data_IF_102492706781
#
_entry.id   IF_102492706781
#
_cell.length_a   1.000
_cell.length_b   1.000
_cell.length_c   1.000
_cell.angle_alpha   90.00
_cell.angle_beta   90.00
_cell.angle_gamma   90.00
#
_symmetry.space_group_name_H-M   'P 1'
#
loop_
_entity.id
_entity.type
_entity.pdbx_description
1 polymer ?
#
# COMPACT_ATOMS: atom_id res chain seq x y z
N UNK A 1 29.71 -1.37 -18.73
CA UNK A 1 28.55 -0.44 -19.19
C UNK A 1 28.31 0.02 -18.43
N UNK A 2 27.63 1.12 -18.06
CA UNK A 2 26.70 1.58 -16.58
C UNK A 2 25.15 1.75 -17.33
N UNK A 3 24.27 1.01 -16.45
CA UNK A 3 23.05 1.57 -17.06
C UNK A 3 22.53 2.57 -16.62
N UNK A 4 22.06 3.60 -18.13
CA UNK A 4 21.32 5.05 -17.32
C UNK A 4 20.77 4.97 -16.35
N UNK A 5 20.54 6.01 -15.40
CA UNK A 5 20.26 6.28 -14.68
C UNK A 5 18.52 6.30 -14.55
N UNK A 6 17.66 5.93 -13.43
CA UNK A 6 16.35 5.22 -13.02
C UNK A 6 16.36 5.47 -11.79
N UNK A 7 15.32 5.78 -11.34
CA UNK A 7 14.15 5.93 -10.20
C UNK A 7 13.15 5.47 -10.15
N UNK A 8 13.11 4.65 -8.44
CA UNK A 8 11.68 4.43 -8.60
C UNK A 8 10.65 5.28 -8.32
N UNK A 9 9.45 5.35 -8.96
CA UNK A 9 8.49 6.35 -8.91
C UNK A 9 7.32 6.03 -8.50
N UNK A 10 7.11 4.67 -8.63
CA UNK A 10 5.62 4.19 -8.19
C UNK A 10 5.56 2.42 -8.56
N UNK A 11 4.39 2.32 -7.81
CA UNK A 11 4.04 0.84 -8.01
C UNK A 11 2.46 0.81 -7.95
N UNK A 12 1.89 -0.34 -8.66
CA UNK A 12 0.79 -0.04 -8.78
C UNK A 12 0.19 -1.53 -8.09
N UNK A 13 -1.24 -1.55 -7.55
CA UNK A 13 -2.41 -2.51 -6.91
C UNK A 13 -3.61 -2.69 -7.78
N UNK A 14 -3.87 -3.45 -8.47
CA UNK A 14 -4.94 -3.98 -9.03
C UNK A 14 -6.34 -4.03 -7.83
N UNK A 15 -7.29 -3.24 -7.66
CA UNK A 15 -8.34 -3.88 -6.93
C UNK A 15 -9.65 -3.75 -7.58
N UNK A 16 -10.74 -4.62 -6.84
CA UNK A 16 -11.47 -5.06 -7.60
C UNK A 16 -12.51 -3.29 -7.47
N UNK A 17 -12.36 -2.82 -6.37
CA UNK A 17 -13.62 -1.73 -6.38
C UNK A 17 -12.59 -0.78 -5.72
N UNK A 18 -12.91 0.40 -6.30
CA UNK A 18 -12.00 1.60 -6.25
C UNK A 18 -12.09 2.17 -5.10
N UNK A 19 -13.81 2.40 -4.58
CA UNK A 19 -14.00 2.87 -3.55
C UNK A 19 -13.56 2.27 -2.22
N UNK A 20 -13.59 0.95 -1.89
CA UNK A 20 -13.57 0.64 -1.03
C UNK A 20 -11.85 0.60 -0.83
N UNK A 21 -11.02 0.21 -1.67
CA UNK A 21 -9.67 0.40 -1.49
C UNK A 21 -9.33 1.86 -1.32
N UNK A 22 -9.47 2.88 -1.86
CA UNK A 22 -8.95 4.39 -1.53
C UNK A 22 -9.52 4.68 -0.17
N UNK A 23 -10.83 4.10 0.40
CA UNK A 23 -10.94 4.34 1.70
C UNK A 23 -10.22 3.88 2.83
N UNK A 24 -9.83 2.56 2.70
CA UNK A 24 -8.79 2.19 3.13
C UNK A 24 -7.41 2.78 3.45
N UNK A 25 -6.73 2.75 1.97
CA UNK A 25 -5.48 3.17 2.60
C UNK A 25 -5.04 5.21 2.48
N UNK A 26 -6.82 5.51 2.96
CA UNK A 26 -6.49 6.90 3.33
C UNK A 26 -6.77 6.73 4.40
N UNK A 27 -7.37 6.04 5.13
CA UNK A 27 -7.88 6.02 6.77
C UNK A 27 -6.92 5.22 7.63
N UNK A 28 -6.89 3.89 7.05
CA UNK A 28 -5.59 3.22 7.89
C UNK A 28 -4.12 4.34 7.79
N UNK A 29 -3.73 4.91 6.81
CA UNK A 29 -2.45 5.12 6.56
C UNK A 29 -1.99 6.41 5.96
N UNK A 30 -3.24 7.44 5.85
CA UNK A 30 -3.63 9.14 5.82
C UNK A 30 -2.69 8.49 4.02
N UNK A 31 -2.84 7.80 3.10
CA UNK A 31 -2.58 8.22 1.86
C UNK A 31 -3.18 9.61 1.50
N UNK A 32 -3.27 10.19 0.43
CA UNK A 32 -4.15 11.14 -0.55
C UNK A 32 -3.83 11.15 -1.68
N UNK A 33 -4.99 11.19 -2.46
CA UNK A 33 -5.04 11.33 -4.27
C UNK A 33 -4.60 12.33 -4.57
N UNK A 34 -3.68 12.77 -5.45
CA UNK A 34 -2.51 13.11 -5.90
C UNK A 34 -3.12 13.72 -7.37
N UNK A 35 -3.00 12.84 -8.11
CA UNK A 35 -3.58 12.74 -9.51
C UNK A 35 -4.60 11.46 -9.82
N UNK A 36 -5.67 11.29 -10.44
CA UNK A 36 -6.63 10.83 -11.15
C UNK A 36 -6.39 10.55 -12.59
N UNK A 37 -6.92 9.39 -13.27
CA UNK A 37 -7.14 8.75 -14.77
C UNK A 37 -7.89 8.18 -14.67
N UNK A 38 -9.16 8.90 -15.80
CA UNK A 38 -10.33 8.03 -16.16
C UNK A 38 -9.94 7.67 -17.91
N UNK A 39 -9.90 6.10 -17.82
CA UNK A 39 -9.66 5.81 -19.49
C UNK A 39 -11.31 4.59 -19.46
N UNK A 40 -11.31 4.72 -21.03
CA UNK A 40 -12.60 3.65 -21.07
C UNK A 40 -12.38 2.45 -20.27
N UNK A 41 -11.24 1.83 -20.13
CA UNK A 41 -10.71 0.24 -19.72
C UNK A 41 -10.92 0.35 -18.11
N UNK A 42 -9.84 1.85 -17.74
CA UNK A 42 -9.93 1.50 -16.22
C UNK A 42 -9.77 2.72 -15.63
N UNK A 43 -9.82 2.82 -13.89
CA UNK A 43 -9.71 3.69 -13.27
C UNK A 43 -8.28 3.99 -12.63
N UNK A 44 -7.81 5.06 -12.23
CA UNK A 44 -6.37 4.90 -11.90
C UNK A 44 -6.16 6.19 -10.60
N UNK A 45 -6.05 6.22 -9.31
CA UNK A 45 -5.63 6.84 -8.54
C UNK A 45 -4.19 6.87 -7.79
N UNK A 46 -3.37 7.90 -8.67
CA UNK A 46 -2.05 8.03 -7.64
C UNK A 46 -2.36 8.26 -6.12
N UNK A 47 -1.69 7.86 -5.31
CA UNK A 47 -1.49 8.46 -3.75
C UNK A 47 -0.43 8.43 -3.54
N UNK A 48 -0.28 9.62 -2.30
CA UNK A 48 1.07 9.95 -2.14
C UNK A 48 0.70 10.15 -0.58
N UNK A 49 1.80 9.56 0.54
CA UNK A 49 2.19 10.08 1.57
C UNK A 49 2.33 11.57 1.84
N UNK A 50 1.65 12.48 2.63
CA UNK A 50 1.74 13.59 3.15
C UNK A 50 3.54 14.05 3.12
N UNK A 51 4.29 14.65 2.74
CA UNK A 51 5.57 14.99 2.66
C UNK A 51 6.55 13.91 1.47
N UNK A 52 5.65 12.92 0.98
CA UNK A 52 6.30 12.23 -0.13
C UNK A 52 5.54 12.07 -1.03
N UNK A 53 5.38 13.53 -1.45
CA UNK A 53 4.39 13.34 -3.13
C UNK A 53 5.47 13.01 -4.35
N UNK A 54 6.76 13.46 -4.16
CA UNK A 54 7.08 12.97 -4.98
C UNK A 54 7.77 11.63 -5.49
N UNK A 55 7.33 10.69 -4.35
CA UNK A 55 7.39 9.34 -4.60
C UNK A 55 8.68 8.67 -3.82
N UNK A 56 8.61 7.36 -3.77
CA UNK A 56 7.40 6.44 -4.42
C UNK A 56 6.27 6.52 -4.24
N UNK A 57 4.96 6.65 -5.14
CA UNK A 57 3.89 6.59 -4.67
C UNK A 57 2.94 5.60 -4.96
N UNK A 58 2.25 5.26 -4.26
CA UNK A 58 1.07 4.04 -4.36
C UNK A 58 0.16 4.14 -5.88
N UNK A 59 -0.20 3.19 -6.42
CA UNK A 59 -1.54 3.39 -7.24
C UNK A 59 -2.38 2.59 -7.54
N UNK A 60 -3.66 2.77 -7.20
CA UNK A 60 -4.66 2.06 -7.24
C UNK A 60 -5.13 2.09 -8.53
N UNK A 61 -5.45 0.93 -9.28
CA UNK A 61 -6.02 0.46 -10.67
C UNK A 61 -7.19 -0.58 -10.71
N UNK A 62 -8.43 -0.03 -11.05
CA UNK A 62 -9.59 -0.57 -11.06
C UNK A 62 -9.71 -0.90 -12.70
N UNK A 63 -10.06 -2.38 -12.94
CA UNK A 63 -10.55 -2.21 -14.58
C UNK A 63 -11.66 -2.70 -14.87
N UNK A 64 -12.55 -2.01 -15.89
CA UNK A 64 -14.09 -2.11 -15.86
C UNK A 64 -14.78 -3.00 -16.69
N UNK A 65 -13.39 -4.06 -17.18
CA UNK A 65 -14.28 -5.36 -17.14
C UNK A 65 -13.96 -6.49 -16.02
N UNK A 66 -14.25 -6.33 -14.94
CA UNK A 66 -14.39 -7.04 -13.80
C UNK A 66 -13.10 -7.92 -13.65
N UNK A 67 -12.30 -8.22 -14.21
CA UNK A 67 -11.12 -9.42 -14.12
C UNK A 67 -11.02 -9.54 -13.02
N UNK A 68 -10.69 -10.40 -13.00
CA UNK A 68 -10.22 -11.07 -11.22
C UNK A 68 -8.89 -10.68 -11.24
N UNK A 69 -8.50 -9.75 -9.99
CA UNK A 69 -7.48 -9.28 -9.67
C UNK A 69 -6.83 -9.70 -8.61
N UNK A 70 -7.22 -10.63 -7.96
CA UNK A 70 -7.17 -11.84 -6.88
C UNK A 70 -5.37 -11.88 -6.46
N UNK A 71 -4.36 -10.90 -5.56
CA UNK A 71 -3.59 -11.21 -5.43
C UNK A 71 -2.69 -12.23 -5.55
N UNK A 72 -1.56 -12.84 -6.24
CA UNK A 72 -1.10 -14.02 -6.27
C UNK A 72 0.39 -13.95 -5.59
N UNK A 73 1.33 -14.97 -5.32
CA UNK A 73 2.77 -15.06 -5.04
C UNK A 73 4.13 -14.17 -5.55
N UNK A 74 3.89 -13.53 -6.59
CA UNK A 74 4.97 -13.11 -7.40
C UNK A 74 5.50 -12.20 -6.99
N UNK A 75 5.18 -11.60 -5.98
CA UNK A 75 5.82 -10.15 -5.05
C UNK A 75 4.99 -10.17 -4.09
N UNK A 76 6.05 -9.77 -3.15
CA UNK A 76 5.84 -9.42 -1.63
C UNK A 76 5.13 -7.93 -0.80
N UNK A 77 5.04 -7.92 0.03
CA UNK A 77 4.32 -6.77 0.52
C UNK A 77 4.66 -5.34 0.63
N UNK A 78 3.99 -4.77 0.52
CA UNK A 78 3.90 -2.92 0.39
C UNK A 78 4.39 -2.41 1.78
N UNK A 79 5.77 -1.78 2.11
CA UNK A 79 6.31 -1.50 2.54
C UNK A 79 5.92 -0.47 3.84
N UNK A 80 5.64 0.09 4.61
CA UNK A 80 5.89 1.06 5.45
C UNK A 80 6.56 1.27 6.65
N UNK A 81 6.98 2.45 6.53
CA UNK A 81 7.86 2.86 7.84
C UNK A 81 6.93 3.38 8.78
N UNK A 82 6.97 2.87 10.01
CA UNK A 82 5.91 3.38 10.71
C UNK A 82 6.93 4.55 12.41
N UNK A 83 6.52 5.45 12.67
CA UNK A 83 7.12 5.86 14.12
C UNK A 83 6.31 5.40 15.28
N UNK A 84 5.33 4.75 15.02
CA UNK A 84 4.51 3.94 16.06
C UNK A 84 4.02 3.13 15.65
N UNK A 85 4.72 1.44 15.57
CA UNK A 85 3.88 0.34 14.88
C UNK A 85 2.68 -0.46 15.34
N UNK A 86 2.59 0.20 16.69
CA UNK A 86 1.80 -0.59 18.15
C UNK A 86 0.20 0.42 17.03
N UNK A 87 0.32 1.48 16.98
CA UNK A 87 -0.57 2.38 16.79
C UNK A 87 -1.15 2.29 15.30
N UNK A 88 0.01 2.45 14.30
CA UNK A 88 -0.47 2.13 13.18
C UNK A 88 -0.71 0.56 12.75
N UNK A 89 -0.55 -0.32 13.35
CA UNK A 89 -0.74 -1.79 13.33
C UNK A 89 -2.37 -1.74 13.80
N UNK A 90 -2.80 -0.88 15.07
CA UNK A 90 -4.36 -0.89 15.45
C UNK A 90 -5.12 -0.30 14.79
N UNK A 91 -4.85 1.18 14.25
CA UNK A 91 -4.99 1.53 13.43
C UNK A 91 -5.83 0.94 12.09
N UNK A 92 -4.93 0.27 11.33
CA UNK A 92 -5.10 -0.75 9.71
C UNK A 92 -6.13 -1.48 10.11
N UNK A 93 -6.19 -2.23 11.51
CA UNK A 93 -6.86 -3.37 11.43
C UNK A 93 -8.55 -2.86 11.77
N UNK A 94 -8.64 -1.73 12.63
CA UNK A 94 -9.77 -0.64 12.97
C UNK A 94 -10.30 -0.39 11.45
N UNK A 95 -9.35 -0.19 10.83
CA UNK A 95 -9.82 0.26 9.38
C UNK A 95 -10.67 -1.07 8.24
N UNK A 96 -10.17 -2.63 8.81
CA UNK A 96 -10.60 -3.40 8.00
C UNK A 96 -9.45 -4.55 7.69
N UNK A 97 -8.37 -4.36 7.92
CA UNK A 97 -7.00 -5.04 7.56
C UNK A 97 -7.28 -6.32 8.41
N UNK A 98 -6.48 -7.53 7.97
CA UNK A 98 -6.57 -8.64 8.81
C UNK A 98 -5.06 -8.84 9.15
N UNK A 99 -5.03 -9.32 10.48
CA UNK A 99 -3.89 -9.55 10.52
C UNK A 99 -2.98 -11.16 10.32
N UNK A 100 -2.15 -10.97 9.59
CA UNK A 100 -1.10 -11.98 9.15
C UNK A 100 0.17 -12.04 10.40
N UNK A 101 0.87 -11.14 10.90
CA UNK A 101 1.35 -11.48 12.29
C UNK A 101 1.00 -10.29 13.42
N UNK A 102 0.96 -10.51 13.92
CA UNK A 102 1.16 -9.56 15.49
C UNK A 102 2.88 -8.82 15.52
N UNK A 103 2.91 -7.67 16.29
CA UNK A 103 4.39 -6.87 15.98
C UNK A 103 5.04 -7.81 17.18
N UNK A 104 6.17 -7.76 16.22
CA UNK A 104 7.54 -8.83 16.15
C UNK A 104 8.70 -7.95 16.33
N UNK A 105 9.70 -8.37 16.98
CA UNK A 105 10.83 -7.72 16.40
C UNK A 105 11.92 -9.07 15.95
N UNK A 106 12.74 -8.97 14.72
CA UNK A 106 13.89 -8.97 14.06
C UNK A 106 15.05 -8.41 13.46
N UNK A 107 15.84 -8.59 13.84
CA UNK A 107 17.30 -8.01 13.15
C UNK A 107 17.38 -6.27 13.92
N UNK A 108 16.45 -6.14 14.69
CA UNK A 108 17.13 -5.03 15.57
C UNK A 108 15.80 -4.45 15.41
N UNK A 109 14.65 -4.49 14.30
CA UNK A 109 13.34 -3.45 14.11
C UNK A 109 12.23 -4.11 14.36
N UNK A 110 11.06 -3.42 14.71
CA UNK A 110 9.80 -4.22 14.88
C UNK A 110 9.19 -4.25 13.50
N UNK A 111 8.69 -5.04 13.41
CA UNK A 111 7.94 -5.98 11.89
C UNK A 111 6.59 -5.86 12.12
N UNK A 112 5.43 -6.24 11.51
CA UNK A 112 3.93 -6.55 11.30
C UNK A 112 3.62 -7.08 9.84
N UNK A 113 3.38 -7.96 9.81
CA UNK A 113 2.47 -8.31 8.85
C UNK A 113 0.59 -8.29 8.43
N UNK A 114 0.11 -7.66 7.82
CA UNK A 114 -1.34 -7.65 7.58
C UNK A 114 -1.87 -7.24 6.04
N UNK A 115 -2.87 -7.58 5.96
CA UNK A 115 -3.36 -7.91 4.40
C UNK A 115 -4.86 -7.13 4.30
N UNK A 116 -4.64 -6.22 3.81
CA UNK A 116 -5.52 -5.25 2.90
C UNK A 116 -7.03 -5.95 2.80
N UNK A 117 -8.19 -5.10 2.94
CA UNK A 117 -9.03 -5.45 2.25
C UNK A 117 -9.19 -6.29 1.18
N UNK A 118 -8.66 -5.76 0.22
CA UNK A 118 -8.03 -6.19 -0.87
C UNK A 118 -7.46 -7.31 -1.71
N UNK A 119 -6.64 -7.43 -0.11
CA UNK A 119 -5.99 -9.22 -0.30
C UNK A 119 -4.39 -8.56 -0.51
N UNK A 120 -4.21 -7.45 -0.64
CA UNK A 120 -2.87 -7.35 -0.60
C UNK A 120 -1.82 -7.40 0.96
N UNK A 121 -0.70 -7.47 1.00
CA UNK A 121 -0.09 -7.57 2.21
C UNK A 121 0.79 -6.53 1.94
N UNK A 122 0.95 -6.32 3.73
CA UNK A 122 1.40 -4.97 4.13
C UNK A 122 2.23 -5.15 5.26
N UNK A 123 3.77 -5.01 5.18
CA UNK A 123 4.70 -4.94 6.12
C UNK A 123 4.57 -3.65 6.58
N UNK A 124 4.45 -3.31 8.09
CA UNK A 124 5.05 -2.78 8.83
C UNK A 124 6.27 -2.69 9.45
N UNK A 125 7.16 -1.76 9.69
CA UNK A 125 8.38 -1.54 9.99
C UNK A 125 8.62 -0.24 10.66
N UNK A 126 9.19 -0.50 12.21
CA UNK A 126 9.52 0.56 12.88
C UNK A 126 10.91 0.56 13.10
N UNK A 127 11.54 1.33 12.37
CA UNK A 127 13.48 1.80 12.66
C UNK A 127 13.50 1.73 13.90
N UNK A 128 14.66 0.95 14.70
CA UNK A 128 15.55 1.78 15.84
C UNK A 128 15.59 3.41 16.08
N UNK A 129 15.12 4.04 17.11
CA UNK A 129 15.04 5.40 17.51
C UNK A 129 16.72 5.81 17.60
#
# INVERSE_FOLDING_TARGET
MTAPPVHLGFFKLNVPEMADALAFWRKAFGFEVTMSFEEPDFAEHVLALPGQELGPNLMLVEYRDRRDVTPGRGHGPVGLICNDIAASHERALACGAEVLTGVFEAGGVRIALLRSPQGHEIELVQLPS
#
